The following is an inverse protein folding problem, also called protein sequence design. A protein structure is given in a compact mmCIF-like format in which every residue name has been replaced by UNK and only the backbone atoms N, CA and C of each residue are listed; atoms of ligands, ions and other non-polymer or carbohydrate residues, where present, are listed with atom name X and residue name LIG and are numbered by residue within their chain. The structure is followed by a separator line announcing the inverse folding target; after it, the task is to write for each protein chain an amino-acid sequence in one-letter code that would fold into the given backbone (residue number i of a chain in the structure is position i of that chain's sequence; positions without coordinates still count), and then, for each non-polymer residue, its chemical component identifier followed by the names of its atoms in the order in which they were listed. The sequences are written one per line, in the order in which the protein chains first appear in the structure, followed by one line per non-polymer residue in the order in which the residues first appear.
data_IF_164372193148
#
_entry.id   IF_164372193148
#
_cell.length_a   1.000
_cell.length_b   1.000
_cell.length_c   1.000
_cell.angle_alpha   90.00
_cell.angle_beta   90.00
_cell.angle_gamma   90.00
#
_symmetry.space_group_name_H-M   'P 1'
#
loop_
_entity.id
_entity.type
_entity.pdbx_description
1 polymer ?
#
# COMPACT_ATOMS: atom_id res chain seq x y z
N UNK A 1 6.61 -23.44 10.86
CA UNK A 1 6.58 -23.36 9.12
C UNK A 1 4.77 -23.57 9.12
N UNK A 2 4.06 -23.82 9.38
CA UNK A 2 2.72 -23.79 9.16
C UNK A 2 2.10 -22.12 9.51
N UNK A 3 1.97 -22.04 11.06
CA UNK A 3 1.87 -20.79 11.40
C UNK A 3 2.55 -19.28 10.59
N UNK A 4 3.70 -19.67 10.27
CA UNK A 4 4.63 -18.58 9.37
C UNK A 4 3.45 -18.07 8.44
N UNK A 5 3.36 -19.57 7.39
CA UNK A 5 2.42 -19.31 6.35
C UNK A 5 0.92 -18.62 6.34
N UNK A 6 0.45 -19.01 7.70
CA UNK A 6 -1.07 -18.23 8.03
C UNK A 6 -0.53 -16.79 8.44
N UNK A 7 0.78 -16.86 9.25
CA UNK A 7 0.64 -15.31 9.36
C UNK A 7 0.83 -14.24 8.30
N UNK A 8 1.52 -14.67 6.93
CA UNK A 8 1.48 -14.38 5.55
C UNK A 8 0.47 -14.55 4.94
N UNK A 9 -0.42 -15.52 5.30
CA UNK A 9 -2.08 -14.97 5.12
C UNK A 9 -2.73 -14.09 5.48
N UNK A 10 -2.48 -13.76 6.63
CA UNK A 10 -3.40 -12.56 7.52
C UNK A 10 -2.48 -11.35 6.87
N UNK A 11 -1.34 -11.26 6.64
CA UNK A 11 -0.87 -9.93 6.18
C UNK A 11 -1.02 -9.59 4.78
N UNK A 12 -1.51 -10.93 3.70
CA UNK A 12 -1.70 -10.64 2.54
C UNK A 12 -3.25 -9.86 2.66
N UNK A 13 -3.99 -10.82 3.06
CA UNK A 13 -5.44 -10.18 3.64
C UNK A 13 -5.55 -8.64 3.84
N UNK A 14 -4.82 -8.55 5.08
CA UNK A 14 -4.85 -6.79 5.54
C UNK A 14 -4.65 -6.07 4.26
N UNK A 15 -3.32 -5.90 3.48
CA UNK A 15 -2.70 -5.53 2.44
C UNK A 15 -3.89 -5.59 1.33
N UNK A 16 -4.27 -6.36 1.29
CA UNK A 16 -5.72 -6.45 -0.01
C UNK A 16 -6.82 -5.56 0.52
N UNK A 17 -7.09 -5.27 1.22
CA UNK A 17 -8.38 -4.40 1.95
C UNK A 17 -9.55 -5.52 1.96
N UNK A 18 -9.22 -7.25 2.44
CA UNK A 18 -10.15 -7.98 2.25
C UNK A 18 -11.36 -7.51 3.31
N UNK A 19 -11.62 -6.51 4.38
CA UNK A 19 -12.41 -5.76 4.93
C UNK A 19 -13.53 -5.19 4.22
N UNK A 20 -12.78 -4.32 3.06
CA UNK A 20 -13.75 -3.63 2.46
C UNK A 20 -13.38 -3.97 1.03
N UNK A 21 -12.59 -4.04 0.34
CA UNK A 21 -12.51 -3.94 -1.07
C UNK A 21 -11.67 -5.47 -1.87
N UNK A 22 -12.41 -6.67 -1.01
CA UNK A 22 -12.59 -8.40 -1.25
C UNK A 22 -12.02 -8.36 -3.03
N UNK A 23 -12.83 -7.78 -3.64
CA UNK A 23 -13.15 -8.03 -5.57
C UNK A 23 -11.70 -7.20 -6.18
N UNK A 24 -11.02 -6.51 -5.66
CA UNK A 24 -9.28 -6.08 -5.80
C UNK A 24 -8.75 -7.39 -5.99
N UNK A 25 -8.41 -8.01 -4.82
CA UNK A 25 -7.65 -9.32 -5.03
C UNK A 25 -7.86 -10.41 -6.15
N UNK A 26 -9.06 -10.73 -6.27
CA UNK A 26 -9.75 -11.50 -6.49
C UNK A 26 -9.81 -11.27 -8.44
N UNK A 27 -9.69 -9.92 -8.89
CA UNK A 27 -9.71 -9.26 -10.02
C UNK A 27 -8.37 -9.41 -10.12
N UNK A 28 -7.28 -8.95 -9.11
CA UNK A 28 -5.77 -9.64 -9.52
C UNK A 28 -5.28 -10.55 -9.96
N UNK A 29 -5.63 -11.27 -9.03
CA UNK A 29 -5.18 -12.76 -9.15
C UNK A 29 -6.22 -13.16 -10.08
N UNK A 30 -7.51 -13.21 -10.98
CA UNK A 30 -8.15 -13.89 -11.99
C UNK A 30 -7.67 -13.02 -12.92
N UNK A 31 -6.76 -11.87 -13.48
CA UNK A 31 -6.09 -11.19 -14.35
C UNK A 31 -4.61 -11.61 -14.89
N UNK A 32 -4.01 -11.88 -13.15
CA UNK A 32 -2.55 -12.55 -13.54
C UNK A 32 -2.48 -13.76 -13.89
N UNK A 33 -3.70 -15.02 -13.67
CA UNK A 33 -3.93 -16.03 -14.27
C UNK A 33 -4.62 -15.96 -15.49
N UNK A 34 -5.07 -14.89 -16.27
CA UNK A 34 -5.34 -14.59 -17.56
C UNK A 34 -4.23 -14.45 -18.37
N UNK A 35 -3.28 -13.42 -17.69
CA UNK A 35 -2.05 -12.81 -18.56
C UNK A 35 -1.12 -14.20 -19.00
N UNK A 36 -1.23 -14.80 -18.04
CA UNK A 36 -0.22 -16.81 -17.92
C UNK A 36 -0.69 -17.46 -19.06
N UNK A 37 -1.80 -17.21 -19.70
CA UNK A 37 -2.57 -17.63 -21.22
C UNK A 37 -2.36 -17.21 -22.24
N UNK A 38 -2.66 -15.82 -21.65
CA UNK A 38 -3.28 -14.66 -23.08
C UNK A 38 -1.88 -14.08 -23.64
N UNK A 39 -0.87 -13.85 -22.67
CA UNK A 39 0.51 -13.46 -22.96
C UNK A 39 1.46 -14.28 -23.88
N UNK A 40 1.78 -13.89 -24.93
CA UNK A 40 2.76 -14.59 -25.59
C UNK A 40 4.03 -14.08 -25.98
N UNK A 41 4.07 -12.46 -26.04
CA UNK A 41 5.60 -11.88 -25.45
C UNK A 41 5.87 -11.94 -24.45
N UNK A 42 7.29 -12.43 -24.53
CA UNK A 42 8.55 -13.52 -23.25
C UNK A 42 8.62 -12.20 -22.65
N UNK A 43 8.96 -10.71 -23.64
CA UNK A 43 9.41 -9.50 -22.42
C UNK A 43 8.13 -9.08 -21.46
N UNK A 44 7.03 -9.07 -21.86
CA UNK A 44 5.83 -8.55 -21.33
C UNK A 44 5.38 -9.79 -20.14
N UNK A 45 5.28 -10.90 -20.99
CA UNK A 45 5.59 -11.98 -19.84
C UNK A 45 6.46 -12.26 -18.93
N UNK A 46 7.57 -11.77 -18.66
CA UNK A 46 8.35 -11.94 -17.98
C UNK A 46 8.00 -10.64 -16.90
N UNK A 47 7.70 -9.56 -17.05
CA UNK A 47 7.26 -8.41 -16.51
C UNK A 47 5.66 -8.64 -15.67
N UNK A 48 4.71 -8.51 -16.46
CA UNK A 48 3.64 -8.95 -16.02
C UNK A 48 2.89 -10.24 -15.48
N UNK A 49 3.67 -11.39 -15.43
CA UNK A 49 3.47 -12.71 -15.39
C UNK A 49 4.52 -13.01 -14.04
N UNK A 50 5.29 -13.68 -14.77
CA UNK A 50 6.36 -14.20 -13.59
C UNK A 50 7.20 -13.44 -12.83
N UNK A 51 7.19 -12.03 -12.89
CA UNK A 51 7.58 -11.42 -11.45
C UNK A 51 6.23 -11.16 -10.73
N UNK A 52 5.40 -10.79 -11.26
CA UNK A 52 4.55 -10.93 -9.64
C UNK A 52 3.98 -12.21 -8.86
N UNK A 53 3.78 -13.02 -10.42
CA UNK A 53 3.75 -14.56 -9.60
C UNK A 53 5.00 -14.89 -8.45
N UNK A 54 6.37 -14.77 -9.23
CA UNK A 54 7.52 -14.97 -8.56
C UNK A 54 7.33 -14.40 -7.24
N UNK A 55 7.36 -13.00 -6.75
CA UNK A 55 7.18 -12.27 -5.31
C UNK A 55 5.98 -13.04 -4.70
N UNK A 56 5.14 -13.04 -5.26
CA UNK A 56 3.68 -13.92 -4.74
C UNK A 56 4.26 -15.30 -3.89
N UNK A 57 4.95 -16.05 -4.78
CA UNK A 57 5.43 -17.64 -4.36
C UNK A 57 6.25 -17.92 -3.50
N UNK A 58 7.31 -16.32 -3.22
CA UNK A 58 8.32 -16.06 -2.06
C UNK A 58 8.08 -15.60 -1.05
N UNK A 59 6.99 -14.06 -0.97
CA UNK A 59 5.99 -13.66 -0.37
C UNK A 59 5.61 -14.63 0.67
N UNK A 60 4.71 -16.06 -0.29
CA UNK A 60 3.65 -17.48 1.18
C UNK A 60 4.86 -17.78 1.28
N UNK A 61 6.09 -18.21 0.71
CA UNK A 61 6.94 -19.45 1.12
C UNK A 61 7.87 -19.08 2.45
N UNK A 62 7.50 -19.84 3.48
CA UNK A 62 8.15 -19.70 5.04
C UNK A 62 9.53 -19.71 4.97
N UNK A 63 10.10 -20.33 4.20
CA UNK A 63 11.60 -20.79 4.38
C UNK A 63 12.18 -19.15 3.75
N UNK A 64 11.62 -18.71 2.55
CA UNK A 64 11.79 -17.06 2.59
C UNK A 64 11.65 -15.69 3.40
N UNK A 65 10.41 -16.12 4.06
CA UNK A 65 9.91 -15.40 5.42
C UNK A 65 11.19 -15.26 6.41
N UNK A 66 11.67 -16.52 6.92
CA UNK A 66 12.16 -17.05 7.88
C UNK A 66 13.88 -16.34 7.22
N UNK A 67 14.00 -16.56 6.31
CA UNK A 67 15.53 -16.19 5.46
C UNK A 67 15.72 -14.76 5.99
N UNK A 68 14.29 -14.02 5.27
CA UNK A 68 13.89 -11.88 5.10
C UNK A 68 14.58 -11.61 6.29
N UNK A 69 13.75 -12.08 7.86
CA UNK A 69 13.76 -11.57 8.71
C UNK A 69 14.89 -11.99 9.27
N UNK A 70 15.31 -12.88 9.49
CA UNK A 70 17.16 -13.04 9.95
C UNK A 70 17.80 -12.04 9.49
N UNK A 71 17.83 -12.07 7.98
CA UNK A 71 19.07 -11.02 7.18
C UNK A 71 18.62 -9.61 7.31
N UNK A 72 17.24 -9.02 7.56
CA UNK A 72 17.22 -8.17 7.90
C UNK A 72 17.02 -7.55 9.63
N UNK A 73 16.81 -8.18 10.52
CA UNK A 73 16.05 -8.33 11.67
C UNK A 73 14.86 -7.36 11.56
N UNK A 74 13.95 -7.44 10.74
CA UNK A 74 12.68 -6.78 10.41
C UNK A 74 11.38 -7.76 9.79
N UNK A 75 10.48 -7.69 11.10
CA UNK A 75 9.76 -8.46 11.10
C UNK A 75 8.32 -7.54 10.57
N UNK A 76 8.00 -6.67 10.63
CA UNK A 76 7.30 -5.46 10.57
C UNK A 76 6.99 -5.20 9.32
N UNK A 77 8.60 -4.96 8.68
CA UNK A 77 8.18 -4.08 6.75
C UNK A 77 7.79 -5.38 5.92
N UNK A 78 7.75 -6.59 6.50
CA UNK A 78 7.93 -7.88 5.89
C UNK A 78 6.46 -7.21 4.74
N UNK A 79 5.32 -6.71 4.84
CA UNK A 79 4.53 -6.73 4.18
C UNK A 79 4.92 -5.89 2.66
N UNK A 80 6.39 -4.45 2.74
CA UNK A 80 6.69 -3.70 1.77
C UNK A 80 7.01 -4.44 0.51
N UNK A 81 7.10 -5.89 0.64
CA UNK A 81 7.17 -6.79 -0.67
C UNK A 81 6.26 -6.65 -1.37
N UNK A 82 4.95 -6.77 -1.05
CA UNK A 82 3.29 -6.97 -1.74
C UNK A 82 3.25 -5.25 -2.45
N UNK A 83 4.06 -3.91 -2.38
CA UNK A 83 4.38 -2.69 -3.18
C UNK A 83 5.44 -3.41 -4.46
N UNK A 84 6.10 -4.47 -4.58
CA UNK A 84 6.81 -4.77 -5.49
C UNK A 84 5.62 -5.63 -6.70
N UNK A 85 4.14 -5.97 -6.19
CA UNK A 85 3.34 -6.44 -6.99
C UNK A 85 3.00 -5.72 -8.05
N UNK A 86 2.87 -4.04 -7.90
CA UNK A 86 2.50 -3.44 -8.97
C UNK A 86 1.32 -3.44 -9.39
N UNK A 87 -0.30 -3.99 -8.36
CA UNK A 87 -1.57 -4.26 -8.85
C UNK A 87 -2.23 -3.79 -9.83
N UNK A 88 -1.96 -2.07 -9.57
CA UNK A 88 -2.64 -1.36 -10.40
C UNK A 88 -2.37 -1.25 -12.09
N UNK A 89 -0.85 -1.48 -12.18
CA UNK A 89 -0.27 -1.84 -13.77
C UNK A 89 -0.69 -3.03 -13.85
N UNK A 90 -0.43 -4.27 -13.66
CA UNK A 90 -0.76 -5.71 -13.65
C UNK A 90 -2.74 -5.99 -13.76
N UNK A 91 -3.13 -4.95 -13.39
CA UNK A 91 -4.49 -5.29 -13.66
C UNK A 91 -5.10 -4.34 -14.43
N UNK A 92 -4.44 -3.05 -14.99
CA UNK A 92 -4.47 -2.42 -15.55
C UNK A 92 -4.74 -2.93 -17.24
N UNK A 93 -2.85 -3.53 -17.33
CA UNK A 93 -2.89 -4.29 -18.54
C UNK A 93 -3.55 -5.29 -19.13
N UNK A 94 -3.78 -6.08 -17.86
CA UNK A 94 -5.03 -6.97 -18.14
C UNK A 94 -5.79 -6.88 -19.02
N UNK A 95 -6.94 -5.68 -18.34
CA UNK A 95 -7.96 -5.01 -18.77
C UNK A 95 -7.73 -4.58 -20.25
N UNK A 96 -6.74 -4.05 -20.37
CA UNK A 96 -6.46 -3.19 -22.09
C UNK A 96 -6.42 -4.80 -22.72
N UNK A 97 -5.50 -6.30 -22.49
CA UNK A 97 -5.31 -7.12 -23.09
C UNK A 97 -7.18 -8.00 -23.29
N UNK A 98 -7.74 -8.03 -22.15
CA UNK A 98 -8.98 -8.62 -22.31
C UNK A 98 -9.55 -7.30 -23.16
N UNK A 99 -9.75 -6.53 -23.29
CA UNK A 99 -10.22 -5.40 -24.47
C UNK A 99 -9.63 -5.50 -25.71
N UNK A 100 -8.55 -6.06 -26.09
CA UNK A 100 -7.95 -6.05 -27.55
C UNK A 100 -8.58 -5.48 -28.48
N UNK A 101 -10.26 -6.54 -29.03
CA UNK A 101 -10.55 -5.70 -29.86
C UNK A 101 -10.84 -4.60 -29.70
N UNK A 102 -11.25 -4.04 -28.95
CA UNK A 102 -12.13 -2.22 -28.12
C UNK A 102 -10.62 -1.68 -27.56
N UNK A 103 -9.98 -1.37 -27.43
CA UNK A 103 -8.83 -0.52 -26.56
C UNK A 103 -8.94 0.37 -26.52
N UNK A 104 -10.14 1.17 -26.91
CA UNK A 104 -10.84 2.51 -25.89
C UNK A 104 -11.66 2.20 -24.73
N UNK A 105 -12.38 1.47 -25.05
CA UNK A 105 -13.13 0.07 -23.99
C UNK A 105 -12.51 -0.16 -22.93
N UNK A 106 -11.26 -0.73 -23.01
CA UNK A 106 -10.17 -1.40 -22.42
C UNK A 106 -9.66 -0.43 -21.28
N UNK A 107 -9.28 0.56 -22.13
CA UNK A 107 -8.70 2.02 -21.37
C UNK A 107 -9.91 2.45 -20.56
N UNK A 108 -11.20 2.79 -20.86
CA UNK A 108 -11.91 3.49 -19.89
C UNK A 108 -12.33 2.81 -18.98
N UNK A 109 -12.57 1.46 -18.91
CA UNK A 109 -12.38 0.39 -17.70
C UNK A 109 -11.39 0.53 -17.24
N UNK A 110 -10.17 -0.01 -17.19
CA UNK A 110 -8.78 -0.07 -16.59
C UNK A 110 -8.79 1.64 -15.75
N UNK A 111 -9.24 2.74 -16.35
CA UNK A 111 -9.26 3.73 -15.62
C UNK A 111 -10.52 3.49 -14.81
N UNK A 112 -11.91 3.49 -14.79
CA UNK A 112 -12.56 3.37 -13.87
C UNK A 112 -12.19 2.21 -12.67
N UNK A 113 -11.70 0.91 -13.01
CA UNK A 113 -11.61 0.25 -12.45
C UNK A 113 -10.31 0.85 -11.01
N UNK A 114 -9.37 1.67 -11.41
CA UNK A 114 -8.30 2.27 -10.53
C UNK A 114 -9.17 2.99 -9.99
N UNK A 115 -10.17 4.27 -10.27
CA UNK A 115 -10.71 5.35 -9.71
C UNK A 115 -11.41 4.56 -8.82
N UNK A 116 -12.50 3.48 -8.89
CA UNK A 116 -13.31 2.89 -7.77
C UNK A 116 -12.41 1.47 -6.85
N UNK A 117 -11.67 1.44 -7.29
CA UNK A 117 -10.79 0.87 -6.56
C UNK A 117 -9.92 1.49 -5.32
N UNK A 118 -9.71 2.34 -5.04
CA UNK A 118 -9.11 3.06 -4.69
C UNK A 118 -9.76 4.07 -3.39
N UNK A 119 -9.25 4.11 -2.51
CA UNK A 119 -10.12 4.82 -1.45
C UNK A 119 -9.54 6.42 -1.65
N UNK A 120 -10.64 7.42 -1.21
CA UNK A 120 -10.68 8.81 -1.44
C UNK A 120 -9.96 9.21 0.15
N UNK A 121 -8.31 9.82 -0.65
CA UNK A 121 -7.55 9.87 0.48
C UNK A 121 -8.01 10.41 1.98
N UNK A 122 -8.86 11.89 1.58
CA UNK A 122 -9.29 12.50 2.21
C UNK A 122 -11.13 12.21 3.29
N UNK A 123 -10.71 11.01 2.85
CA UNK A 123 -12.15 9.90 3.75
C UNK A 123 -11.33 9.04 4.63
N UNK A 124 -10.21 9.23 4.77
CA UNK A 124 -8.93 8.68 5.71
C UNK A 124 -9.39 8.71 7.06
N UNK A 125 -9.47 8.33 8.26
CA UNK A 125 -9.44 8.39 9.88
C UNK A 125 -8.11 9.01 9.63
N UNK A 126 -7.29 8.84 9.31
CA UNK A 126 -6.01 9.30 9.86
C UNK A 126 -5.54 10.87 8.71
N UNK A 127 -6.20 11.30 8.41
CA UNK A 127 -6.59 12.86 6.83
C UNK A 127 -7.46 13.67 7.59
N UNK A 128 -7.18 14.44 7.98
CA UNK A 128 -8.19 15.78 8.64
C UNK A 128 -8.16 16.77 7.80
N UNK A 129 -9.05 17.86 7.68
CA UNK A 129 -8.22 18.96 7.03
C UNK A 129 -7.70 19.90 7.59
N UNK A 130 -6.62 20.46 7.50
CA UNK A 130 -5.81 21.39 8.69
C UNK A 130 -6.94 22.06 9.26
N UNK A 131 -7.05 22.35 10.50
CA UNK A 131 -7.77 22.99 11.43
C UNK A 131 -6.78 25.12 10.95
N UNK A 132 -5.07 24.78 10.65
CA UNK A 132 -5.04 26.21 11.23
C UNK A 132 -3.50 26.16 9.94
N UNK A 133 -3.26 27.37 9.00
CA UNK A 133 -2.45 27.79 8.10
C UNK A 133 -0.94 26.66 8.50
N UNK A 134 -0.69 26.39 9.95
CA UNK A 134 0.62 25.82 9.71
C UNK A 134 0.61 24.39 9.85
N UNK A 135 -0.47 23.85 9.18
CA UNK A 135 -0.91 22.41 9.42
C UNK A 135 -0.25 21.47 10.26
N UNK A 136 -0.28 21.99 11.94
CA UNK A 136 -0.16 21.21 12.64
C UNK A 136 -1.59 21.07 13.76
N UNK A 137 -1.61 20.43 14.72
CA UNK A 137 -2.74 20.15 15.61
C UNK A 137 -2.87 21.58 16.40
N UNK A 138 -3.84 22.22 16.61
CA UNK A 138 -4.60 23.17 17.04
C UNK A 138 -3.86 23.34 18.50
N UNK A 139 -3.73 22.62 19.40
CA UNK A 139 -3.09 22.58 20.53
C UNK A 139 -1.89 22.78 20.52
N UNK A 140 -0.81 21.78 19.63
CA UNK A 140 0.61 22.66 19.53
C UNK A 140 1.07 24.40 19.27
N UNK A 141 -0.20 24.65 18.61
CA UNK A 141 -0.76 26.18 17.72
C UNK A 141 -0.61 26.92 18.83
N UNK A 142 -1.46 26.63 20.01
CA UNK A 142 -2.01 27.20 21.31
C UNK A 142 -1.01 27.18 22.40
N UNK A 143 -0.22 26.23 22.67
CA UNK A 143 0.91 26.00 23.14
C UNK A 143 2.51 26.72 22.81
N UNK A 144 2.47 26.77 21.35
CA UNK A 144 3.46 27.70 21.22
C UNK A 144 3.32 28.90 21.16
N UNK A 145 2.21 29.44 21.06
CA UNK A 145 1.85 31.18 21.55
C UNK A 145 2.00 31.26 23.03
N UNK A 146 1.05 30.36 23.84
CA UNK A 146 1.70 30.69 25.37
C UNK A 146 3.35 30.52 25.79
N UNK A 147 4.13 30.03 25.15
CA UNK A 147 5.57 30.06 24.79
C UNK A 147 6.38 31.22 24.21
N UNK A 148 6.03 32.11 23.19
CA UNK A 148 6.64 32.72 22.43
C UNK A 148 6.70 34.05 23.22
N UNK A 149 6.36 34.56 24.18
CA UNK A 149 6.27 35.69 24.77
C UNK A 149 8.02 35.88 26.23
N UNK A 150 8.09 34.62 26.11
CA UNK A 150 9.01 34.38 27.60
C UNK A 150 10.77 34.65 26.82
N UNK A 151 11.17 35.17 26.74
CA UNK A 151 12.68 35.31 27.06
C UNK A 151 13.85 34.13 27.52
N UNK A 152 14.43 33.70 26.64
CA UNK A 152 15.53 32.31 27.12
C UNK A 152 14.89 31.23 26.87
N UNK A 153 15.92 30.33 27.49
CA UNK A 153 15.61 28.60 27.24
C UNK A 153 14.87 28.01 28.27
N UNK A 154 13.49 28.24 27.95
CA UNK A 154 12.53 27.41 28.65
C UNK A 154 12.70 25.82 28.31
N UNK A 155 12.07 25.19 29.53
CA UNK A 155 11.91 23.31 29.78
C UNK A 155 10.37 23.49 29.76
N UNK A 156 9.84 22.89 28.39
CA UNK A 156 8.45 22.34 28.45
C UNK A 156 7.79 20.92 28.97
N UNK A 157 7.06 20.44 29.76
CA UNK A 157 5.79 19.30 29.64
C UNK A 157 5.00 19.11 28.84
N UNK A 158 5.30 18.44 27.83
CA UNK A 158 3.89 18.13 26.66
C UNK A 158 4.09 16.75 26.74
N UNK A 159 2.29 16.61 26.32
CA UNK A 159 1.88 15.37 26.02
C UNK A 159 2.81 14.40 24.60
N UNK A 160 3.04 12.94 25.10
CA UNK A 160 4.65 12.43 24.30
C UNK A 160 3.82 12.24 22.52
N UNK A 161 2.70 12.71 22.75
CA UNK A 161 2.29 12.59 20.90
C UNK A 161 2.50 13.79 20.03
N UNK A 162 2.57 14.93 21.08
CA UNK A 162 2.82 16.37 20.65
C UNK A 162 3.94 16.76 20.57
N UNK A 163 5.28 15.90 21.03
CA UNK A 163 6.33 16.17 21.16
C UNK A 163 7.33 16.35 19.58
N UNK A 164 6.78 15.63 18.75
CA UNK A 164 7.34 15.62 17.44
C UNK A 164 7.33 17.30 16.59
N UNK A 165 6.03 17.49 16.92
CA UNK A 165 5.31 18.79 16.40
C UNK A 165 6.13 20.47 17.33
N UNK A 166 6.59 20.11 18.41
CA UNK A 166 6.88 21.16 18.95
C UNK A 166 8.31 21.23 18.89
N UNK A 167 8.94 20.67 17.85
CA UNK A 167 10.43 20.29 18.09
C UNK A 167 10.62 20.58 16.57
N UNK A 168 9.87 21.61 16.05
CA UNK A 168 10.25 21.85 14.38
C UNK A 168 10.13 23.01 14.62
#
# INVERSE_FOLDING_TARGET
MWGIFLESVVIFKNYMGFHQHRYLAFLYLGILLYLWFAEKDRHRRAVFVYAPTLLLVMFFCPLFRKLFVRLLDDSETYYRLLWLLQMSLVSAYGVIRLCAAHRRIGTALACLLILFGGDYVYDSEHISKAENAYHLPQETVDIAEMIEPQEGRITVLVPADLIYYIRQ
#
